data_IF_164775859390
#
_entry.id   IF_164775859390
#
_cell.length_a   1.000
_cell.length_b   1.000
_cell.length_c   1.000
_cell.angle_alpha   90.00
_cell.angle_beta   90.00
_cell.angle_gamma   90.00
#
_symmetry.space_group_name_H-M   'P 1'
#
loop_
_entity.id
_entity.type
_entity.pdbx_description
1 polymer ?
#
# COMPACT_ATOMS: atom_id res chain seq x y z
N UNK A 1 54.21 -31.01 -12.05
CA UNK A 1 53.82 -29.83 -12.97
C UNK A 1 54.63 -28.98 -14.12
N UNK A 2 54.17 -28.66 -15.45
CA UNK A 2 55.41 -27.77 -15.72
C UNK A 2 55.18 -26.61 -15.33
N UNK A 3 56.11 -25.34 -15.48
CA UNK A 3 56.14 -23.82 -15.73
C UNK A 3 54.77 -23.26 -15.88
N UNK A 4 54.80 -24.01 -17.37
CA UNK A 4 53.31 -23.34 -17.97
C UNK A 4 51.93 -23.25 -17.50
N UNK A 5 51.64 -24.94 -16.42
CA UNK A 5 50.97 -25.25 -15.99
C UNK A 5 50.35 -24.48 -14.25
N UNK A 6 51.52 -23.99 -14.21
CA UNK A 6 51.68 -23.40 -12.83
C UNK A 6 50.93 -21.71 -13.08
N UNK A 7 51.69 -21.03 -14.02
CA UNK A 7 51.15 -20.36 -14.41
C UNK A 7 49.23 -19.87 -15.01
N UNK A 8 49.24 -20.94 -15.63
CA UNK A 8 48.13 -20.79 -15.85
C UNK A 8 46.77 -21.03 -14.52
N UNK A 9 47.09 -21.56 -14.26
CA UNK A 9 46.47 -22.39 -12.83
C UNK A 9 46.38 -20.54 -11.82
N UNK A 10 47.41 -20.06 -11.67
CA UNK A 10 47.49 -19.06 -10.95
C UNK A 10 46.84 -17.73 -11.66
N UNK A 11 46.89 -17.72 -13.38
CA UNK A 11 45.80 -16.72 -13.70
C UNK A 11 44.54 -17.44 -14.00
N UNK A 12 44.31 -18.23 -13.77
CA UNK A 12 42.56 -19.00 -13.63
C UNK A 12 42.84 -18.62 -11.95
N UNK A 13 42.89 -18.65 -11.14
CA UNK A 13 42.55 -18.58 -9.60
C UNK A 13 42.69 -16.96 -9.80
N UNK A 14 43.94 -16.08 -10.47
CA UNK A 14 43.72 -14.45 -10.13
C UNK A 14 42.21 -14.31 -10.83
N UNK A 15 41.67 -14.68 -12.06
CA UNK A 15 40.59 -14.39 -12.46
C UNK A 15 39.60 -14.66 -12.05
N UNK A 16 39.21 -15.98 -11.21
CA UNK A 16 38.21 -16.33 -9.97
C UNK A 16 38.05 -15.30 -9.11
N UNK A 17 39.52 -14.85 -8.63
CA UNK A 17 39.13 -13.82 -7.38
C UNK A 17 38.86 -12.70 -8.03
N UNK A 18 39.30 -12.06 -9.07
CA UNK A 18 38.81 -10.72 -9.64
C UNK A 18 37.93 -10.71 -9.79
N UNK A 19 36.75 -12.10 -10.54
CA UNK A 19 35.46 -12.39 -10.64
C UNK A 19 34.27 -12.22 -9.36
N UNK A 20 34.93 -12.69 -7.98
CA UNK A 20 34.32 -13.02 -7.21
C UNK A 20 34.71 -11.05 -6.05
N UNK A 21 35.71 -10.78 -6.51
CA UNK A 21 35.49 -9.30 -6.24
C UNK A 21 34.30 -8.38 -6.82
N UNK A 22 34.38 -8.42 -8.19
CA UNK A 22 33.73 -7.71 -9.01
C UNK A 22 32.44 -8.13 -8.43
N UNK A 23 31.95 -9.37 -8.13
CA UNK A 23 30.47 -9.26 -7.64
C UNK A 23 30.13 -8.82 -6.14
N UNK A 24 30.78 -9.15 -5.36
CA UNK A 24 30.95 -8.34 -4.16
C UNK A 24 30.74 -6.84 -4.30
N UNK A 25 31.47 -6.13 -4.92
CA UNK A 25 31.33 -4.97 -5.02
C UNK A 25 30.33 -4.44 -5.78
N UNK A 26 29.24 -5.35 -6.76
CA UNK A 26 28.09 -5.09 -7.44
C UNK A 26 27.44 -5.76 -6.38
N UNK A 27 27.12 -6.49 -5.74
CA UNK A 27 25.96 -6.64 -4.22
C UNK A 27 26.06 -5.57 -3.40
N UNK A 28 27.14 -4.93 -3.26
CA UNK A 28 27.53 -4.09 -1.75
C UNK A 28 26.47 -2.74 -2.64
N UNK A 29 27.08 -2.09 -3.93
CA UNK A 29 26.37 -1.04 -4.52
C UNK A 29 25.15 -1.57 -5.27
N UNK A 30 24.41 -2.13 -4.85
CA UNK A 30 22.87 -2.66 -4.99
C UNK A 30 22.77 -2.79 -3.51
N UNK A 31 23.42 -2.91 -2.56
CA UNK A 31 23.00 -2.66 -1.13
C UNK A 31 22.17 -1.53 -1.25
N UNK A 32 23.16 -0.62 -1.39
CA UNK A 32 23.93 0.65 -1.25
C UNK A 32 22.50 2.11 -1.85
N UNK A 33 22.34 1.31 -3.43
CA UNK A 33 21.13 1.73 -4.29
C UNK A 33 20.00 1.30 -3.49
N UNK A 34 19.59 0.09 -3.07
CA UNK A 34 18.82 -0.07 -2.56
C UNK A 34 17.12 -0.56 -3.30
N UNK A 35 17.65 -0.92 -4.97
CA UNK A 35 17.16 -1.50 -5.88
C UNK A 35 16.84 -2.46 -5.60
N UNK A 36 15.36 -3.04 -5.79
CA UNK A 36 14.91 -4.60 -6.03
C UNK A 36 15.85 -5.62 -7.58
N UNK A 37 15.61 -6.53 -7.32
CA UNK A 37 15.91 -6.68 -8.75
C UNK A 37 14.27 -6.78 -9.67
N UNK A 38 13.48 -7.19 -8.68
CA UNK A 38 11.78 -7.09 -9.44
C UNK A 38 11.88 -5.64 -10.17
N UNK A 39 12.74 -4.68 -9.38
CA UNK A 39 12.78 -3.28 -10.18
C UNK A 39 13.69 -3.01 -11.02
N UNK A 40 15.05 -3.39 -11.43
CA UNK A 40 15.87 -3.91 -12.30
C UNK A 40 15.72 -4.45 -13.07
N UNK A 41 15.14 -5.67 -12.94
CA UNK A 41 15.05 -6.32 -13.99
C UNK A 41 14.52 -6.12 -15.50
N UNK A 42 13.00 -5.11 -15.64
CA UNK A 42 12.30 -4.76 -16.65
C UNK A 42 13.19 -3.25 -16.64
N UNK A 43 14.13 -2.40 -16.74
CA UNK A 43 14.96 -1.67 -16.49
C UNK A 43 16.21 -2.55 -17.77
N UNK A 44 16.96 -3.31 -17.39
CA UNK A 44 17.88 -4.25 -18.01
C UNK A 44 17.56 -4.68 -19.26
N UNK A 45 16.08 -5.76 -19.38
CA UNK A 45 15.48 -5.38 -20.93
C UNK A 45 15.21 -4.59 -21.55
N UNK A 46 14.33 -3.25 -20.87
CA UNK A 46 14.27 -2.04 -21.35
C UNK A 46 15.46 -1.35 -22.08
N UNK A 47 16.70 -1.51 -21.42
CA UNK A 47 18.09 -0.88 -21.84
C UNK A 47 18.37 -1.52 -22.97
N UNK A 48 18.33 -2.59 -23.01
CA UNK A 48 18.98 -3.99 -24.01
C UNK A 48 18.62 -4.15 -25.16
N UNK A 49 16.45 -3.09 -25.23
CA UNK A 49 16.05 -3.65 -26.34
C UNK A 49 16.11 -2.26 -27.69
N UNK A 50 16.13 -2.74 -29.37
CA UNK A 50 16.92 -1.79 -30.14
C UNK A 50 18.37 -2.03 -30.52
N UNK A 51 18.61 -2.92 -29.12
CA UNK A 51 20.55 -3.12 -29.67
C UNK A 51 20.70 -4.50 -30.65
N UNK A 52 21.57 -4.60 -30.93
CA UNK A 52 22.30 -6.41 -31.79
C UNK A 52 21.02 -7.55 -30.66
N UNK A 53 21.44 -8.63 -31.71
CA UNK A 53 20.42 -9.82 -31.11
C UNK A 53 21.26 -9.97 -30.01
N UNK A 54 22.49 -10.05 -29.94
CA UNK A 54 23.58 -10.79 -28.76
C UNK A 54 23.16 -9.79 -27.64
N UNK A 55 23.14 -8.32 -27.74
CA UNK A 55 22.85 -8.12 -26.31
C UNK A 55 21.35 -7.77 -25.92
N UNK A 56 20.43 -8.00 -26.84
CA UNK A 56 18.91 -8.03 -26.73
C UNK A 56 18.77 -9.39 -25.33
N UNK A 57 19.41 -10.68 -26.63
CA UNK A 57 19.28 -12.05 -25.85
C UNK A 57 19.75 -11.99 -24.49
N UNK A 58 20.99 -11.31 -24.16
CA UNK A 58 21.65 -11.02 -23.02
C UNK A 58 20.67 -10.53 -21.79
N UNK A 59 20.19 -9.67 -22.56
CA UNK A 59 19.37 -8.40 -21.24
C UNK A 59 18.07 -8.91 -21.26
N UNK A 60 17.64 -9.97 -22.42
CA UNK A 60 16.39 -10.78 -21.69
C UNK A 60 16.84 -11.93 -20.56
N UNK A 61 18.04 -12.86 -21.08
CA UNK A 61 18.19 -13.62 -20.42
C UNK A 61 18.40 -13.02 -18.76
N UNK A 62 18.96 -11.94 -18.69
CA UNK A 62 19.33 -11.92 -17.25
C UNK A 62 18.14 -10.91 -16.55
N UNK A 63 17.32 -10.22 -17.41
CA UNK A 63 15.84 -10.19 -16.58
C UNK A 63 15.19 -10.81 -16.12
N UNK A 64 15.08 -12.39 -16.95
CA UNK A 64 13.91 -13.20 -16.30
C UNK A 64 14.78 -13.93 -15.42
N UNK A 65 16.28 -14.58 -15.16
CA UNK A 65 17.09 -14.64 -14.29
C UNK A 65 16.75 -13.94 -12.67
N UNK A 66 17.02 -12.94 -12.52
CA UNK A 66 17.04 -11.51 -11.53
C UNK A 66 14.92 -12.37 -11.28
N UNK A 67 14.21 -11.68 -12.21
CA UNK A 67 12.62 -11.98 -11.62
C UNK A 67 12.61 -13.74 -11.26
N UNK A 68 13.44 -14.30 -11.91
CA UNK A 68 12.65 -15.63 -11.29
C UNK A 68 13.77 -16.42 -9.73
N UNK A 69 14.77 -15.15 -9.59
CA UNK A 69 15.35 -15.70 -8.17
C UNK A 69 14.76 -15.20 -7.23
N UNK A 70 14.13 -13.49 -8.01
CA UNK A 70 13.29 -12.38 -6.61
C UNK A 70 11.86 -13.59 -6.85
N UNK A 71 11.15 -13.35 -7.44
CA UNK A 71 9.92 -14.08 -6.94
C UNK A 71 9.62 -15.30 -6.87
N UNK A 72 10.65 -16.20 -7.32
CA UNK A 72 10.22 -17.66 -7.48
C UNK A 72 9.33 -18.52 -8.12
N UNK A 73 8.86 -19.51 -8.33
CA UNK A 73 7.78 -19.92 -9.38
C UNK A 73 6.24 -19.03 -9.36
N UNK A 74 5.78 -18.91 -10.53
CA UNK A 74 4.34 -18.32 -10.33
C UNK A 74 3.48 -19.23 -9.69
N UNK A 75 2.47 -18.35 -8.39
CA UNK A 75 1.56 -19.16 -7.77
C UNK A 75 0.20 -18.62 -7.99
N UNK A 76 -0.89 -19.34 -7.88
CA UNK A 76 -1.94 -18.75 -7.33
C UNK A 76 -2.69 -18.00 -6.78
N UNK A 77 -2.98 -16.66 -6.26
CA UNK A 77 -3.03 -16.79 -5.35
C UNK A 77 -4.14 -16.95 -4.35
N UNK A 78 -4.70 -16.97 -3.16
CA UNK A 78 -5.64 -17.02 -2.68
C UNK A 78 -6.20 -16.33 -1.52
N UNK A 79 -6.79 -14.93 -1.27
CA UNK A 79 -6.66 -13.91 -0.18
C UNK A 79 -8.65 -14.41 0.28
N UNK A 80 -9.19 -15.37 -0.60
CA UNK A 80 -10.41 -15.30 -0.30
C UNK A 80 -10.73 -15.97 1.41
N UNK A 81 -11.60 -15.21 2.16
CA UNK A 81 -11.78 -16.02 2.99
C UNK A 81 -11.25 -15.38 4.63
N UNK A 82 -10.31 -14.49 4.23
CA UNK A 82 -9.28 -13.29 4.77
C UNK A 82 -10.64 -12.37 5.74
N UNK A 83 -10.47 -11.97 6.82
CA UNK A 83 -10.87 -11.09 7.64
C UNK A 83 -10.39 -9.41 7.36
N UNK A 84 -9.82 -9.39 6.53
CA UNK A 84 -9.22 -8.08 5.82
C UNK A 84 -9.69 -7.77 4.73
N UNK A 85 -10.02 -6.61 4.63
CA UNK A 85 -10.53 -5.99 3.08
C UNK A 85 -11.87 -6.11 3.54
N UNK A 86 -12.68 -6.08 2.29
CA UNK A 86 -14.10 -6.01 2.16
C UNK A 86 -15.18 -7.57 2.51
N UNK A 87 -15.91 -7.38 3.48
CA UNK A 87 -16.11 -8.44 4.08
C UNK A 87 -17.75 -8.91 3.67
N UNK A 88 -18.39 -10.17 3.34
CA UNK A 88 -19.62 -10.21 3.29
C UNK A 88 -20.59 -9.88 3.81
N UNK A 89 -20.22 -9.75 5.22
CA UNK A 89 -21.19 -9.68 6.25
C UNK A 89 -21.38 -8.11 6.29
N UNK A 90 -22.79 -7.27 6.04
CA UNK A 90 -22.90 -5.86 6.43
C UNK A 90 -22.21 -5.54 7.55
N UNK A 91 -21.32 -3.95 7.16
CA UNK A 91 -20.50 -3.38 8.33
C UNK A 91 -22.19 -2.47 8.63
N UNK A 92 -22.50 -2.18 9.71
CA UNK A 92 -23.17 -1.10 10.21
C UNK A 92 -24.68 -1.91 10.89
N UNK A 93 -25.03 -0.82 11.39
CA UNK A 93 -26.63 -1.27 11.92
C UNK A 93 -27.44 -0.35 11.06
N UNK A 94 -28.60 -0.94 10.89
CA UNK A 94 -29.77 -0.46 9.91
C UNK A 94 -29.82 0.82 10.94
N UNK A 95 -30.28 2.19 10.05
CA UNK A 95 -30.62 3.51 10.92
C UNK A 95 -31.92 3.75 10.21
N UNK A 96 -33.11 4.67 10.68
CA UNK A 96 -34.49 5.07 9.77
C UNK A 96 -33.70 5.21 8.32
N UNK A 97 -34.41 4.43 7.34
CA UNK A 97 -34.55 4.39 5.77
C UNK A 97 -34.87 5.56 5.39
N UNK A 98 -34.21 6.50 4.53
CA UNK A 98 -34.81 7.55 4.13
C UNK A 98 -35.35 7.37 2.06
N UNK A 99 -36.35 6.06 2.25
CA UNK A 99 -37.08 5.59 1.39
C UNK A 99 -35.97 4.54 0.77
N UNK A 100 -36.75 3.58 -0.83
CA UNK A 100 -35.35 2.71 -1.30
C UNK A 100 -35.52 3.32 -2.62
N UNK A 101 -33.77 3.80 -2.68
CA UNK A 101 -32.88 4.11 -3.98
C UNK A 101 -32.76 3.06 -4.71
N UNK A 102 -33.24 3.22 -6.27
CA UNK A 102 -33.31 2.12 -7.02
C UNK A 102 -32.52 3.10 -8.13
N UNK A 103 -32.03 3.84 -8.07
CA UNK A 103 -31.21 4.48 -9.36
C UNK A 103 -30.33 5.51 -9.04
N UNK A 104 -29.80 6.22 -9.74
CA UNK A 104 -28.70 7.34 -9.81
C UNK A 104 -29.59 8.40 -9.20
N UNK A 105 -30.66 8.82 -10.18
CA UNK A 105 -31.35 10.04 -9.70
C UNK A 105 -31.99 10.45 -8.50
N UNK A 106 -32.36 9.28 -8.15
CA UNK A 106 -33.18 9.02 -6.58
C UNK A 106 -32.02 9.02 -5.99
N UNK A 107 -30.55 8.44 -6.27
CA UNK A 107 -29.54 8.83 -5.40
C UNK A 107 -29.03 9.91 -4.87
N UNK A 108 -29.10 10.65 -6.06
CA UNK A 108 -28.99 11.97 -5.78
C UNK A 108 -29.27 12.62 -5.02
N UNK A 109 -30.64 12.63 -5.55
CA UNK A 109 -31.65 13.22 -4.67
C UNK A 109 -31.99 13.06 -3.45
N UNK A 110 -32.05 11.60 -2.79
CA UNK A 110 -31.52 11.89 -1.40
C UNK A 110 -30.18 12.09 -0.62
N UNK A 111 -28.90 11.90 -1.51
CA UNK A 111 -28.16 13.22 -1.10
C UNK A 111 -27.99 14.05 -0.94
N UNK A 112 -28.40 14.98 -1.95
CA UNK A 112 -29.09 16.18 -1.99
C UNK A 112 -29.94 16.74 -0.63
N UNK A 113 -30.79 15.66 -0.18
CA UNK A 113 -31.67 15.90 0.76
C UNK A 113 -31.83 15.79 1.94
N UNK A 114 -30.38 14.96 2.41
CA UNK A 114 -29.93 14.28 3.50
C UNK A 114 -29.54 15.35 4.76
N UNK A 115 -30.50 14.54 5.94
CA UNK A 115 -30.07 15.28 7.07
C UNK A 115 -28.77 14.66 8.23
N UNK A 116 -28.90 15.00 9.02
CA UNK A 116 -28.24 14.32 10.46
C UNK A 116 -28.95 12.74 10.51
N UNK A 117 -27.87 11.94 10.11
CA UNK A 117 -28.89 10.55 10.63
C UNK A 117 -30.06 9.68 9.88
N UNK A 118 -29.61 10.47 8.87
CA UNK A 118 -30.19 9.98 7.45
C UNK A 118 -29.59 8.51 7.00
N UNK A 119 -30.00 7.13 6.93
CA UNK A 119 -29.66 6.36 5.87
C UNK A 119 -30.05 6.30 4.91
N UNK A 120 -29.14 5.97 3.48
CA UNK A 120 -29.32 5.92 2.18
C UNK A 120 -29.31 4.54 1.89
N UNK A 121 -30.18 3.67 1.91
CA UNK A 121 -30.03 2.10 1.36
C UNK A 121 -30.47 2.16 -0.07
N UNK A 122 -29.35 1.27 -0.60
CA UNK A 122 -29.24 1.32 -2.17
C UNK A 122 -30.20 -0.02 -2.26
N UNK A 123 -30.93 -0.23 -3.47
CA UNK A 123 -31.84 -1.43 -3.66
C UNK A 123 -30.26 -2.35 -4.48
N UNK A 124 -30.82 -3.89 -4.36
CA UNK A 124 -29.54 -4.80 -5.49
C UNK A 124 -29.58 -4.27 -6.98
N UNK A 125 -28.65 -3.81 -7.10
CA UNK A 125 -28.88 -3.36 -9.03
C UNK A 125 -27.15 -2.81 -8.83
N UNK A 126 -27.52 -1.98 -10.27
CA UNK A 126 -25.86 -1.58 -10.94
C UNK A 126 -26.60 0.08 -11.61
N UNK A 127 -25.84 0.57 -10.93
CA UNK A 127 -26.26 2.04 -10.57
C UNK A 127 -24.90 3.09 -11.15
N UNK A 128 -25.12 3.98 -12.21
CA UNK A 128 -24.35 4.26 -13.49
C UNK A 128 -24.61 5.65 -13.31
N UNK A 129 -22.91 6.05 -12.54
CA UNK A 129 -22.64 7.24 -12.56
C UNK A 129 -21.98 7.80 -13.65
N UNK A 130 -22.94 8.81 -14.10
CA UNK A 130 -22.47 9.84 -15.44
C UNK A 130 -22.94 11.31 -15.42
N UNK A 131 -22.20 11.63 -16.43
CA UNK A 131 -22.10 13.25 -16.86
C UNK A 131 -22.13 14.29 -15.27
N UNK A 132 -21.89 13.72 -14.33
CA UNK A 132 -21.40 14.34 -13.23
C UNK A 132 -21.36 13.53 -11.69
N UNK A 133 -20.58 14.06 -10.98
CA UNK A 133 -20.18 13.28 -9.42
C UNK A 133 -21.48 13.16 -8.64
N UNK A 134 -21.59 12.46 -7.63
CA UNK A 134 -22.73 12.40 -6.62
C UNK A 134 -21.57 13.01 -5.23
N UNK A 135 -22.34 14.34 -4.96
CA UNK A 135 -22.14 14.85 -3.91
C UNK A 135 -22.89 14.72 -2.49
N UNK A 136 -21.84 14.75 -1.92
CA UNK A 136 -22.11 14.74 0.29
C UNK A 136 -21.88 16.14 0.40
N UNK A 137 -22.93 16.78 0.10
CA UNK A 137 -22.38 18.28 0.31
C UNK A 137 -22.96 18.85 1.45
N UNK A 138 -24.16 18.17 1.97
CA UNK A 138 -24.82 18.71 3.59
C UNK A 138 -24.38 17.38 4.60
N UNK A 139 -23.84 18.51 6.02
CA UNK A 139 -23.10 17.77 6.76
C UNK A 139 -24.02 17.14 7.83
N UNK A 140 -23.88 15.72 7.80
CA UNK A 140 -24.27 14.88 8.75
C UNK A 140 -23.78 15.84 10.32
N UNK A 141 -24.27 15.31 11.73
CA UNK A 141 -23.68 14.90 12.75
C UNK A 141 -23.07 14.65 13.83
N UNK A 142 -21.99 14.27 14.81
CA UNK A 142 -21.43 13.63 15.39
C UNK A 142 -22.13 12.71 16.17
N UNK A 143 -22.23 11.16 15.94
CA UNK A 143 -23.50 10.44 16.67
C UNK A 143 -24.35 10.00 16.09
N UNK A 144 -24.70 10.92 14.50
CA UNK A 144 -25.42 11.03 13.43
C UNK A 144 -25.11 11.54 11.94
N UNK A 145 -24.94 10.23 11.37
CA UNK A 145 -23.52 10.70 10.22
C UNK A 145 -24.87 10.40 9.18
N UNK A 146 -24.55 10.91 7.79
CA UNK A 146 -25.54 10.38 6.75
C UNK A 146 -24.96 9.15 6.57
N UNK A 147 -25.50 8.11 5.96
CA UNK A 147 -25.31 6.58 6.17
C UNK A 147 -25.88 6.14 4.33
N UNK A 148 -24.62 6.54 3.42
CA UNK A 148 -25.24 5.61 2.27
C UNK A 148 -24.97 4.16 2.48
N UNK A 149 -25.18 3.53 1.92
CA UNK A 149 -25.04 1.66 1.84
C UNK A 149 -25.73 1.30 1.14
N UNK A 150 -25.25 -0.06 0.80
CA UNK A 150 -25.70 -1.45 0.72
C UNK A 150 -26.11 -2.28 1.92
N UNK A 151 -27.68 -2.74 1.87
CA UNK A 151 -28.07 -3.81 3.01
C UNK A 151 -27.15 -4.69 2.78
N UNK A 152 -27.05 -5.33 1.52
CA UNK A 152 -26.15 -6.82 1.81
C UNK A 152 -24.90 -6.11 1.08
N UNK A 153 -23.39 -6.50 1.16
CA UNK A 153 -22.07 -6.42 0.80
C UNK A 153 -22.74 -7.28 -0.90
N UNK A 154 -22.07 -6.55 -1.89
CA UNK A 154 -21.92 -7.67 -3.00
C UNK A 154 -22.93 -7.34 -4.08
N UNK A 155 -24.11 -6.94 -3.39
CA UNK A 155 -25.57 -6.66 -4.21
C UNK A 155 -25.65 -5.35 -5.04
N UNK A 156 -24.80 -3.92 -4.48
CA UNK A 156 -24.92 -2.89 -5.34
C UNK A 156 -23.30 -2.29 -5.79
N UNK A 157 -23.41 -2.40 -7.17
CA UNK A 157 -22.70 -1.93 -7.87
C UNK A 157 -22.42 -0.25 -8.47
N UNK A 158 -22.13 0.77 -8.26
CA UNK A 158 -21.68 1.81 -8.39
C UNK A 158 -20.56 1.84 -9.49
N UNK A 159 -20.90 2.49 -11.31
CA UNK A 159 -19.87 2.34 -12.22
C UNK A 159 -19.63 3.66 -12.65
N UNK A 160 -18.69 4.50 -12.41
CA UNK A 160 -18.44 5.64 -12.28
C UNK A 160 -17.55 5.66 -14.24
N UNK A 161 -18.17 6.52 -14.75
CA UNK A 161 -18.05 7.09 -15.83
C UNK A 161 -17.21 8.51 -15.89
N UNK A 162 -17.07 8.71 -14.31
CA UNK A 162 -16.47 10.82 -14.34
C UNK A 162 -15.32 10.60 -13.87
N UNK A 163 -14.51 11.82 -13.74
CA UNK A 163 -13.25 11.78 -13.03
C UNK A 163 -13.42 12.15 -11.47
N UNK A 164 -14.42 12.22 -11.09
CA UNK A 164 -14.71 11.92 -9.50
C UNK A 164 -15.99 11.29 -9.29
N UNK A 165 -16.14 10.02 -8.90
CA UNK A 165 -17.60 9.23 -8.86
C UNK A 165 -17.94 9.72 -7.66
N UNK A 166 -18.13 10.06 -6.27
CA UNK A 166 -18.35 10.83 -5.15
C UNK A 166 -17.28 12.08 -4.59
N UNK A 167 -18.19 13.08 -4.51
CA UNK A 167 -17.23 13.94 -3.98
C UNK A 167 -17.81 14.32 -2.61
N UNK A 168 -16.92 14.49 -1.28
CA UNK A 168 -17.16 14.84 -0.11
C UNK A 168 -17.05 16.02 0.50
N UNK A 169 -17.63 17.01 0.27
CA UNK A 169 -17.29 18.24 1.02
C UNK A 169 -17.98 18.92 2.03
N UNK A 170 -18.74 17.38 2.86
CA UNK A 170 -19.18 18.41 4.31
C UNK A 170 -19.21 16.63 5.56
N UNK A 171 -18.95 17.12 6.74
CA UNK A 171 -18.61 16.35 7.38
C UNK A 171 -19.30 15.10 7.88
N UNK A 172 -18.96 14.24 8.74
CA UNK A 172 -19.42 13.06 9.07
C UNK A 172 -20.40 12.28 8.31
N UNK A 173 -19.78 12.54 6.63
CA UNK A 173 -20.38 11.09 6.05
C UNK A 173 -19.70 9.84 5.43
N UNK A 174 -20.73 8.35 6.27
CA UNK A 174 -20.33 7.66 6.09
C UNK A 174 -20.53 6.23 4.61
N UNK A 175 -19.67 5.86 4.26
CA UNK A 175 -20.28 4.82 3.29
C UNK A 175 -19.69 2.97 2.98
N UNK A 176 -20.80 2.74 3.57
CA UNK A 176 -21.00 1.24 3.80
C UNK A 176 -21.59 0.29 2.73
N UNK A 177 -20.72 -1.02 2.49
CA UNK A 177 -20.65 -2.54 1.65
C UNK A 177 -20.74 -1.93 0.43
N UNK A 178 -20.37 -1.02 -0.34
CA UNK A 178 -20.50 -0.60 -1.57
C UNK A 178 -19.67 -1.38 -2.41
N UNK A 179 -19.59 -2.01 -3.84
CA UNK A 179 -18.98 -1.98 -4.72
C UNK A 179 -19.16 -1.18 -5.27
N UNK A 180 -17.58 -0.62 -6.26
CA UNK A 180 -17.57 0.72 -6.85
C UNK A 180 -16.33 0.79 -8.02
N UNK A 181 -17.08 0.92 -9.12
CA UNK A 181 -15.87 0.68 -10.01
C UNK A 181 -15.77 1.98 -11.45
N UNK A 182 -14.44 2.53 -11.20
CA UNK A 182 -14.23 3.25 -12.00
C UNK A 182 -13.93 2.17 -13.64
N UNK A 183 -14.60 2.80 -14.75
CA UNK A 183 -15.25 2.42 -15.67
C UNK A 183 -15.08 3.39 -16.76
N UNK A 184 -14.21 4.07 -16.60
CA UNK A 184 -13.60 5.11 -17.54
C UNK A 184 -12.66 4.85 -18.48
N UNK A 185 -12.96 5.30 -19.96
CA UNK A 185 -12.39 5.08 -21.48
C UNK A 185 -11.13 5.12 -20.98
N UNK A 186 -10.76 6.08 -20.72
CA UNK A 186 -8.92 6.75 -20.37
C UNK A 186 -9.12 6.22 -18.74
N UNK A 187 -7.73 6.05 -18.35
CA UNK A 187 -7.37 6.54 -17.12
C UNK A 187 -7.08 7.74 -15.78
N UNK A 188 -7.03 8.43 -17.31
CA UNK A 188 -6.48 10.46 -16.49
C UNK A 188 -8.50 10.60 -16.47
N UNK A 189 -9.16 10.37 -16.90
CA UNK A 189 -10.89 10.54 -16.42
C UNK A 189 -11.62 9.40 -15.37
N UNK A 190 -10.99 8.37 -14.74
CA UNK A 190 -11.10 8.12 -12.82
C UNK A 190 -9.99 8.17 -12.16
N UNK A 191 -9.92 9.31 -11.86
CA UNK A 191 -9.26 9.65 -10.70
C UNK A 191 -9.81 9.13 -9.49
N UNK A 192 -10.88 9.86 -9.12
CA UNK A 192 -11.38 9.57 -7.46
C UNK A 192 -12.12 8.47 -7.47
N UNK A 193 -12.32 7.36 -6.28
CA UNK A 193 -13.81 7.17 -6.06
C UNK A 193 -14.26 8.10 -5.32
N UNK A 194 -13.56 8.42 -4.39
CA UNK A 194 -13.64 9.52 -3.52
C UNK A 194 -12.96 10.47 -3.54
N UNK A 195 -13.35 12.06 -3.88
CA UNK A 195 -12.64 12.73 -2.91
C UNK A 195 -13.22 13.46 -1.70
N UNK A 196 -12.29 13.53 -0.86
CA UNK A 196 -12.53 13.98 0.14
C UNK A 196 -11.90 15.13 0.96
N UNK A 197 -12.82 16.30 1.01
CA UNK A 197 -11.93 17.76 0.41
C UNK A 197 -12.68 18.59 1.55
N UNK A 198 -11.65 19.32 1.75
CA UNK A 198 -11.89 20.80 2.97
C UNK A 198 -12.67 20.61 3.96
N UNK A 199 -14.20 20.70 4.40
CA UNK A 199 -15.06 20.51 5.67
C UNK A 199 -14.92 19.48 6.33
N UNK A 200 -14.79 18.27 5.23
CA UNK A 200 -15.41 16.89 5.01
C UNK A 200 -14.82 16.29 5.93
N UNK A 201 -14.81 16.15 7.15
CA UNK A 201 -13.97 15.93 8.84
C UNK A 201 -15.00 14.58 8.99
N UNK A 202 -14.65 13.65 9.97
CA UNK A 202 -15.40 12.61 10.47
C UNK A 202 -15.96 11.62 9.20
N UNK A 203 -15.56 11.76 8.04
CA UNK A 203 -15.36 10.66 7.23
C UNK A 203 -15.19 9.28 7.23
N UNK A 204 -16.11 8.45 6.72
CA UNK A 204 -16.06 6.64 7.19
C UNK A 204 -16.46 6.11 5.86
N UNK A 205 -15.55 4.79 5.26
CA UNK A 205 -15.98 4.04 4.23
C UNK A 205 -15.17 3.17 4.94
N UNK A 206 -16.71 2.54 5.17
CA UNK A 206 -16.47 0.50 5.34
C UNK A 206 -16.50 -0.55 4.58
N UNK A 207 -16.02 -1.33 5.07
CA UNK A 207 -16.79 -2.39 4.33
C UNK A 207 -16.54 -2.45 2.59
N UNK A 208 -15.64 -1.50 1.80
CA UNK A 208 -16.10 -1.05 0.53
C UNK A 208 -15.00 -2.04 -0.50
N UNK A 209 -15.93 -2.54 -1.55
CA UNK A 209 -14.75 -2.83 -2.68
C UNK A 209 -15.21 -1.83 -3.69
N UNK A 210 -13.62 -1.27 -3.81
CA UNK A 210 -13.36 -0.12 -4.67
C UNK A 210 -12.01 -0.50 -5.44
N UNK A 211 -12.49 0.08 -7.20
CA UNK A 211 -11.36 -0.66 -7.89
C UNK A 211 -11.47 0.28 -9.24
N UNK A 212 -10.02 0.45 -9.97
CA UNK A 212 -9.87 1.18 -11.55
C UNK A 212 -9.85 2.43 -11.16
N UNK A 213 -9.66 3.10 -10.24
CA UNK A 213 -9.27 4.33 -10.00
C UNK A 213 -7.77 4.51 -9.54
N UNK A 214 -7.70 6.05 -10.01
CA UNK A 214 -5.78 6.36 -9.80
C UNK A 214 -5.77 6.58 -8.58
N UNK A 215 -6.53 7.04 -7.71
CA UNK A 215 -6.84 7.14 -6.24
C UNK A 215 -8.13 6.91 -6.32
N UNK A 216 -8.16 5.58 -4.95
CA UNK A 216 -9.78 5.30 -4.46
C UNK A 216 -9.94 6.32 -3.29
N UNK A 217 -9.26 6.81 -2.62
CA UNK A 217 -9.86 7.94 -1.58
C UNK A 217 -8.49 8.55 -2.13
N UNK A 218 -8.86 9.81 -3.13
CA UNK A 218 -8.47 11.12 -1.93
C UNK A 218 -8.53 12.39 -1.40
N UNK A 219 -7.73 12.40 -0.49
CA UNK A 219 -8.00 12.92 0.51
C UNK A 219 -7.01 14.69 0.41
N UNK A 220 -7.74 15.63 0.67
CA UNK A 220 -6.72 17.27 0.27
C UNK A 220 -7.96 18.12 1.14
N UNK A 221 -7.02 19.06 2.03
CA UNK A 221 -7.50 20.85 2.34
C UNK A 221 -7.65 21.23 1.25
N UNK A 222 -8.93 22.17 1.36
CA UNK A 222 -9.29 23.30 0.51
C UNK A 222 -9.74 24.55 1.01
N UNK A 223 -9.67 25.65 0.62
CA UNK A 223 -9.90 26.66 1.30
C UNK A 223 -9.47 26.92 3.06
N UNK A 224 -8.57 26.82 3.06
CA UNK A 224 -7.95 26.76 4.54
C UNK A 224 -8.72 25.69 5.32
N UNK A 225 -9.31 24.66 5.09
CA UNK A 225 -10.32 23.49 6.18
C UNK A 225 -9.88 22.35 5.49
N UNK A 226 -9.50 21.51 6.28
CA UNK A 226 -8.84 20.10 6.29
C UNK A 226 -9.68 18.73 7.51
N UNK A 227 -9.61 18.03 5.96
CA UNK A 227 -10.61 16.72 6.26
C UNK A 227 -10.34 16.16 7.18
N UNK A 228 -10.19 15.94 9.03
CA UNK A 228 -9.58 15.66 9.63
C UNK A 228 -10.33 14.29 10.57
N UNK A 229 -9.76 13.06 11.25
CA UNK A 229 -10.48 12.57 12.00
C UNK A 229 -11.38 11.44 11.14
N UNK A 230 -10.96 11.07 9.75
CA UNK A 230 -11.26 10.26 8.47
C UNK A 230 -10.95 8.52 9.16
N UNK A 231 -12.16 7.85 8.41
CA UNK A 231 -11.52 6.22 8.47
C UNK A 231 -12.00 5.34 7.58
N UNK A 232 -10.95 4.90 6.86
CA UNK A 232 -11.03 3.79 5.98
C UNK A 232 -10.90 1.86 6.62
N UNK A 233 -11.91 1.74 6.83
CA UNK A 233 -11.68 0.29 7.09
C UNK A 233 -12.13 -0.47 6.74
N UNK A 234 -11.52 -1.86 6.66
CA UNK A 234 -12.38 -3.19 5.84
C UNK A 234 -12.76 -2.76 4.76
N UNK A 235 -11.42 -2.48 3.85
CA UNK A 235 -11.97 -1.81 2.49
C UNK A 235 -11.26 -3.18 1.33
N UNK A 236 -11.77 -2.97 0.50
CA UNK A 236 -10.80 -3.53 -0.90
C UNK A 236 -10.36 -3.00 -1.88
N UNK A 237 -9.34 -2.54 -1.97
CA UNK A 237 -8.74 -1.62 -3.00
C UNK A 237 -7.86 -2.05 -3.91
N UNK A 238 -8.17 -2.32 -5.11
CA UNK A 238 -7.60 -2.84 -6.36
C UNK A 238 -7.58 -2.02 -7.52
N UNK A 239 -6.83 -2.47 -8.66
CA UNK A 239 -6.89 -2.27 -10.10
C UNK A 239 -6.88 -3.48 -10.40
N UNK A 240 -7.54 -3.65 -11.53
CA UNK A 240 -7.91 -4.90 -12.36
C UNK A 240 -6.82 -4.54 -13.87
N UNK A 241 -6.41 -3.40 -13.89
CA UNK A 241 -5.03 -3.68 -15.06
C UNK A 241 -4.58 -2.33 -14.78
N UNK A 242 -2.85 -2.31 -15.20
CA UNK A 242 -1.90 -1.00 -14.72
C UNK A 242 -2.36 0.07 -15.21
N UNK A 243 -2.37 1.27 -14.44
CA UNK A 243 -2.89 2.17 -14.72
C UNK A 243 -1.78 3.13 -15.93
N UNK A 244 -2.39 2.99 -16.70
CA UNK A 244 -1.74 4.02 -18.11
C UNK A 244 -1.88 5.53 -17.97
N UNK A 245 -1.66 6.45 -16.72
CA UNK A 245 -1.90 7.38 -17.02
C UNK A 245 -0.26 8.31 -16.30
N UNK A 246 -0.17 9.70 -16.46
CA UNK A 246 1.18 10.29 -15.84
C UNK A 246 0.64 10.50 -14.58
N UNK A 247 -0.57 10.75 -14.04
CA UNK A 247 -1.20 11.45 -13.14
C UNK A 247 -0.68 10.34 -11.98
N UNK A 248 -0.99 10.34 -10.40
CA UNK A 248 -0.57 9.55 -9.65
C UNK A 248 -1.30 8.35 -9.32
N UNK A 249 -0.93 7.71 -9.08
CA UNK A 249 -1.35 6.17 -8.95
C UNK A 249 -1.09 5.80 -7.37
N UNK A 250 -2.31 6.17 -6.32
CA UNK A 250 -2.18 5.77 -5.29
C UNK A 250 -3.61 5.39 -4.79
N UNK A 251 -3.49 4.45 -4.61
CA UNK A 251 -5.15 3.96 -3.68
C UNK A 251 -5.82 4.83 -2.62
N UNK A 252 -4.72 5.43 -1.35
CA UNK A 252 -5.17 6.08 -0.44
C UNK A 252 -4.03 7.80 -0.70
N UNK A 253 -4.49 8.49 -0.97
CA UNK A 253 -3.71 9.69 -1.32
C UNK A 253 -4.27 10.70 -0.30
N UNK A 254 -3.59 10.56 0.88
CA UNK A 254 -4.02 11.47 2.15
C UNK A 254 -2.89 12.48 2.38
N UNK A 255 -3.30 13.81 1.95
CA UNK A 255 -2.58 14.99 1.92
C UNK A 255 -2.98 15.91 2.87
N UNK A 256 -2.40 16.70 4.02
CA UNK A 256 -2.38 18.06 5.10
C UNK A 256 -3.79 17.20 6.07
N UNK A 257 -4.22 16.12 6.10
CA UNK A 257 -5.07 15.96 6.88
C UNK A 257 -4.40 15.15 8.17
N UNK A 258 -4.93 15.57 9.29
CA UNK A 258 -4.41 14.65 10.76
C UNK A 258 -5.52 13.78 11.29
N UNK A 259 -4.84 12.76 11.76
CA UNK A 259 -5.71 11.41 12.80
C UNK A 259 -6.68 10.84 12.02
N UNK A 260 -6.47 10.72 10.65
CA UNK A 260 -7.36 9.36 9.96
C UNK A 260 -6.34 8.23 10.54
N UNK A 261 -7.59 7.21 10.69
CA UNK A 261 -7.45 5.82 10.78
C UNK A 261 -7.68 5.00 8.97
N UNK A 262 -6.28 4.47 9.34
CA UNK A 262 -6.53 3.50 7.56
C UNK A 262 -6.60 2.19 8.32
N UNK A 263 -7.42 0.86 8.47
CA UNK A 263 -6.99 -0.21 9.17
C UNK A 263 -7.93 -1.42 8.59
N UNK A 264 -6.96 -2.59 8.43
CA UNK A 264 -7.34 -3.88 8.23
C UNK A 264 -8.39 -3.52 6.63
N UNK A 265 -7.92 -3.21 5.70
CA UNK A 265 -7.57 -2.86 4.46
C UNK A 265 -6.65 -3.96 3.91
N UNK A 266 -7.20 -4.09 2.64
CA UNK A 266 -6.81 -4.97 1.71
C UNK A 266 -6.39 -4.40 0.60
N UNK A 267 -5.19 -3.90 0.03
CA UNK A 267 -4.61 -2.69 -1.18
C UNK A 267 -3.52 -3.85 -2.21
N UNK A 268 -4.02 -3.81 -2.87
CA UNK A 268 -3.09 -4.07 -3.77
C UNK A 268 -3.00 -3.84 -5.55
N UNK A 269 -1.99 -4.00 -6.36
CA UNK A 269 -2.31 -4.15 -7.84
C UNK A 269 -2.22 -2.43 -7.97
N UNK A 270 -1.52 -1.46 -7.63
CA UNK A 270 -1.09 -0.37 -7.57
C UNK A 270 0.02 0.45 -9.18
N UNK A 271 -0.21 -0.30 -10.10
CA UNK A 271 0.89 -0.12 -11.16
C UNK A 271 0.78 1.23 -11.59
N UNK A 272 1.64 2.14 -12.05
CA UNK A 272 1.64 3.24 -13.11
C UNK A 272 2.75 3.09 -14.00
N UNK A 273 1.47 2.67 -15.42
CA UNK A 273 2.54 3.11 -16.67
C UNK A 273 3.35 4.19 -17.11
N UNK A 274 3.32 5.55 -16.89
CA UNK A 274 3.09 6.47 -17.76
C UNK A 274 3.86 7.49 -16.25
N UNK A 275 4.70 8.82 -16.85
CA UNK A 275 5.42 9.88 -16.10
C UNK A 275 6.19 9.00 -15.64
N UNK A 276 6.66 9.37 -13.80
CA UNK A 276 7.93 8.90 -13.30
C UNK A 276 7.56 7.28 -13.00
N UNK A 277 6.50 6.96 -13.45
CA UNK A 277 6.65 5.51 -12.94
C UNK A 277 6.22 4.98 -11.21
N UNK A 278 6.16 5.75 -10.92
CA UNK A 278 6.33 5.54 -9.34
C UNK A 278 5.25 5.51 -8.95
N UNK A 279 4.32 4.79 -7.67
CA UNK A 279 3.12 4.66 -7.52
C UNK A 279 3.26 3.94 -6.19
N UNK A 280 2.07 4.60 -4.84
CA UNK A 280 2.47 3.69 -3.18
C UNK A 280 0.83 3.20 -3.46
N UNK A 281 0.90 2.04 -2.02
CA UNK A 281 -0.77 1.44 -2.01
C UNK A 281 -0.92 2.39 -1.36
N UNK A 282 -0.46 3.47 0.23
CA UNK A 282 -0.75 4.33 0.66
C UNK A 282 0.21 5.49 1.07
N UNK A 283 -0.23 6.77 1.21
CA UNK A 283 0.50 7.41 2.23
C UNK A 283 -0.52 8.76 3.12
N UNK A 284 0.20 8.62 4.04
CA UNK A 284 -0.14 10.46 4.05
C UNK A 284 1.03 11.84 4.35
N UNK A 285 0.76 12.61 4.11
CA UNK A 285 1.33 13.42 3.45
C UNK A 285 1.15 14.74 3.79
N UNK A 286 1.76 16.11 3.45
CA UNK A 286 1.11 17.43 3.40
C UNK A 286 1.19 18.23 4.62
N UNK A 287 2.12 17.61 5.94
CA UNK A 287 1.80 18.78 6.67
C UNK A 287 0.40 18.43 7.83
N UNK A 288 0.35 17.03 8.02
CA UNK A 288 -0.73 16.01 8.22
C UNK A 288 -0.06 15.67 9.72
N UNK A 289 -0.81 15.07 10.94
CA UNK A 289 -0.39 14.60 11.92
C UNK A 289 -0.80 13.71 12.58
N UNK A 290 -0.21 12.67 13.18
CA UNK A 290 -1.13 11.48 14.21
C UNK A 290 -2.29 10.28 12.99
N UNK A 291 -1.54 10.45 12.24
CA UNK A 291 -2.50 9.40 11.09
C UNK A 291 -1.78 8.33 11.45
N UNK A 292 -2.73 6.71 11.34
CA UNK A 292 -2.57 5.46 11.82
C UNK A 292 -2.79 4.98 10.58
N UNK A 293 -2.10 3.78 10.29
CA UNK A 293 -2.11 2.78 9.21
C UNK A 293 -1.84 1.21 10.01
N UNK A 294 -2.63 0.91 10.39
CA UNK A 294 -2.99 -0.32 11.00
C UNK A 294 -3.26 -1.53 10.43
N UNK A 295 -2.70 -2.67 10.35
CA UNK A 295 -3.98 -4.10 10.30
C UNK A 295 -3.90 -4.08 8.86
N UNK A 296 -3.35 -3.25 7.78
CA UNK A 296 -3.60 -3.46 6.23
C UNK A 296 -2.58 -4.55 5.96
N UNK A 297 -3.20 -5.36 5.03
CA UNK A 297 -2.58 -6.24 3.84
C UNK A 297 -2.32 -5.31 2.77
N UNK A 298 -1.20 -4.72 2.14
CA UNK A 298 -0.54 -4.46 0.94
C UNK A 298 0.36 -5.27 0.18
N UNK A 299 -0.72 -5.41 -0.65
CA UNK A 299 0.23 -6.16 -1.55
C UNK A 299 0.43 -5.58 -3.19
N UNK A 300 1.62 -5.13 -3.49
CA UNK A 300 1.98 -3.85 -4.43
C UNK A 300 1.93 -4.31 -6.11
N UNK A 301 2.03 -6.10 -6.26
CA UNK A 301 1.83 -6.68 -7.28
C UNK A 301 1.60 -7.92 -7.14
N UNK A 302 0.06 -7.81 -6.90
CA UNK A 302 -0.26 -9.35 -6.84
C UNK A 302 -0.63 -10.27 -8.30
N UNK A 303 -1.30 -9.35 -8.91
CA UNK A 303 -2.31 -9.40 -10.42
C UNK A 303 -1.22 -9.47 -11.73
N UNK A 304 -0.82 -8.06 -11.21
CA UNK A 304 0.06 -7.39 -12.18
C UNK A 304 1.59 -7.06 -11.84
N UNK A 305 2.19 -8.58 -11.89
CA UNK A 305 3.39 -8.91 -11.21
C UNK A 305 3.89 -8.50 -12.85
N UNK A 306 5.34 -7.98 -12.92
CA UNK A 306 6.60 -8.14 -13.63
C UNK A 306 6.79 -6.73 -14.70
N UNK A 307 5.33 -5.90 -14.15
CA UNK A 307 5.29 -4.80 -14.82
C UNK A 307 6.60 -3.70 -14.39
N UNK A 308 7.05 -2.71 -15.21
CA UNK A 308 8.31 -1.85 -14.80
C UNK A 308 7.75 -0.91 -13.76
N UNK A 309 8.55 0.27 -13.06
CA UNK A 309 8.38 1.42 -12.29
C UNK A 309 8.68 0.86 -10.80
N UNK A 310 8.32 2.02 -10.04
CA UNK A 310 8.97 1.79 -8.44
C UNK A 310 7.74 1.59 -8.06
N UNK A 311 7.03 0.68 -6.80
CA UNK A 311 5.61 0.62 -6.04
C UNK A 311 6.36 0.54 -4.89
N UNK A 312 5.81 1.43 -3.86
CA UNK A 312 6.48 1.78 -2.16
C UNK A 312 4.69 1.30 -1.99
N UNK A 313 5.15 0.52 -0.64
CA UNK A 313 4.02 0.11 0.02
C UNK A 313 3.41 0.72 0.87
N UNK A 314 3.80 1.51 1.58
CA UNK A 314 2.82 2.24 3.04
C UNK A 314 4.08 3.38 3.24
N UNK A 315 3.53 4.70 3.00
CA UNK A 315 4.98 5.72 2.99
C UNK A 315 4.11 6.89 3.79
N UNK A 316 4.72 7.69 5.04
CA UNK A 316 4.73 9.10 5.43
C UNK A 316 5.63 9.93 5.16
N UNK A 317 5.03 10.71 4.38
CA UNK A 317 5.54 11.77 3.57
C UNK A 317 6.04 11.03 1.93
N UNK A 318 6.53 12.18 1.27
CA UNK A 318 7.11 11.49 -0.09
C UNK A 318 5.69 12.25 -1.09
N UNK A 319 6.38 11.67 -2.70
CA UNK A 319 5.31 11.67 -3.62
C UNK A 319 5.25 13.48 -3.61
N UNK A 320 5.89 14.58 -3.11
CA UNK A 320 6.45 15.63 -4.22
C UNK A 320 5.07 16.62 -3.57
N UNK A 321 4.94 16.88 -2.41
CA UNK A 321 3.15 18.07 -2.34
C UNK A 321 4.63 19.44 -2.39
N UNK A 322 3.98 20.23 -3.51
CA UNK A 322 4.17 21.14 -2.74
C UNK A 322 3.45 22.18 -2.20
N UNK A 323 4.42 23.41 -1.80
CA UNK A 323 4.15 24.16 -0.39
C UNK A 323 2.90 24.57 0.07
N UNK A 324 2.45 25.26 -0.75
CA UNK A 324 0.97 25.78 -0.69
C UNK A 324 -0.49 24.90 -1.03
N UNK A 325 0.58 23.53 -0.67
CA UNK A 325 -0.81 22.17 -0.79
C UNK A 325 -0.54 21.14 0.64
N UNK A 326 0.34 22.17 1.52
CA UNK A 326 0.79 21.40 2.50
C UNK A 326 -0.10 22.58 3.58
N UNK A 327 -0.52 21.54 4.82
CA UNK A 327 -1.03 22.17 5.77
C UNK A 327 -0.60 23.75 6.18
N UNK A 328 0.41 23.69 6.82
CA UNK A 328 1.23 24.58 6.64
C UNK A 328 1.77 25.94 6.01
N UNK A 329 1.40 25.45 4.73
CA UNK A 329 1.44 25.99 3.21
C UNK A 329 3.53 26.36 2.95
N UNK A 330 3.81 25.20 3.85
CA UNK A 330 5.42 25.47 3.62
C UNK A 330 6.02 23.56 3.13
N UNK A 331 5.17 22.75 4.19
CA UNK A 331 6.11 21.41 3.87
C UNK A 331 7.11 20.80 4.72
N UNK A 332 7.22 21.92 6.01
CA UNK A 332 9.25 21.59 6.61
C UNK A 332 9.29 20.25 7.12
N UNK A 333 7.74 19.84 7.88
CA UNK A 333 7.74 17.89 7.81
C UNK A 333 6.22 17.81 6.71
N UNK A 334 6.28 16.48 6.06
CA UNK A 334 5.48 16.26 5.17
C UNK A 334 4.41 15.48 6.15
N UNK A 335 4.77 14.82 7.11
CA UNK A 335 3.83 14.41 8.48
C UNK A 335 4.61 14.28 9.47
N UNK A 336 3.96 14.20 10.78
CA UNK A 336 4.37 14.27 12.09
C UNK A 336 3.41 12.96 13.02
N UNK A 337 4.03 12.45 13.92
CA UNK A 337 3.78 11.45 14.78
C UNK A 337 2.65 10.21 14.17
N UNK A 338 3.42 10.12 12.98
CA UNK A 338 2.83 8.96 12.01
C UNK A 338 2.50 7.46 12.56
N UNK A 339 1.59 6.72 12.79
CA UNK A 339 2.13 5.35 12.88
C UNK A 339 1.49 3.82 12.06
N UNK A 340 2.87 3.40 11.68
CA UNK A 340 2.78 2.05 11.03
C UNK A 340 2.61 1.07 11.92
N UNK A 341 1.43 0.15 11.88
CA UNK A 341 1.67 -0.94 13.00
C UNK A 341 0.68 -2.12 12.53
N UNK A 342 1.47 -3.32 12.66
CA UNK A 342 0.67 -4.47 12.32
C UNK A 342 0.42 -4.79 10.94
N UNK A 343 1.46 -4.37 10.09
CA UNK A 343 0.63 -4.11 8.70
C UNK A 343 1.67 -5.36 7.94
N UNK A 344 0.89 -5.95 6.68
CA UNK A 344 1.42 -7.28 6.14
C UNK A 344 1.51 -6.52 4.95
N UNK A 345 2.93 -6.02 4.73
CA UNK A 345 3.43 -5.42 3.16
C UNK A 345 3.81 -6.35 1.96
N UNK A 346 3.45 -6.82 0.89
CA UNK A 346 4.08 -8.05 0.28
C UNK A 346 4.16 -7.48 -1.44
N UNK A 347 5.42 -7.95 -1.84
CA UNK A 347 6.38 -8.08 -3.36
C UNK A 347 6.10 -6.53 -3.73
N UNK A 348 7.11 -5.65 -2.90
CA UNK A 348 7.57 -4.13 -3.77
C UNK A 348 8.47 -4.51 -4.31
N UNK A 349 8.06 -3.52 -5.64
CA UNK A 349 9.00 -3.07 -6.31
C UNK A 349 10.31 -2.26 -5.78
N UNK A 350 9.61 -1.46 -4.63
CA UNK A 350 10.54 -0.17 -3.59
C UNK A 350 10.41 -1.11 -2.68
N UNK A 351 10.81 -0.09 -1.71
CA UNK A 351 10.50 -0.42 -0.22
C UNK A 351 9.35 -0.46 0.21
N UNK A 352 8.78 -1.82 1.57
CA UNK A 352 7.90 -1.61 1.76
C UNK A 352 7.34 -0.52 2.96
N UNK A 353 8.08 0.47 3.70
CA UNK A 353 7.71 1.94 4.13
C UNK A 353 8.70 2.39 4.07
N UNK A 354 8.31 3.76 3.28
CA UNK A 354 9.08 4.70 3.35
C UNK A 354 8.65 5.86 4.45
N UNK A 355 10.08 6.99 4.65
CA UNK A 355 9.63 8.23 5.18
C UNK A 355 9.88 8.91 4.91
N UNK A 356 9.51 9.88 4.45
CA UNK A 356 10.45 11.34 3.98
C UNK A 356 9.79 12.24 4.45
N UNK A 357 10.67 13.16 5.18
CA UNK A 357 10.64 14.09 5.85
C UNK A 357 9.29 14.01 7.19
N UNK A 358 9.47 12.78 7.63
CA UNK A 358 8.33 11.94 8.96
C UNK A 358 9.02 12.52 9.51
N UNK A 359 8.57 13.59 11.05
CA UNK A 359 9.23 13.23 12.53
C UNK A 359 8.19 12.39 13.22
N UNK A 360 8.85 12.10 14.02
CA UNK A 360 8.60 11.43 14.82
C UNK A 360 7.54 9.73 15.35
N UNK A 361 7.83 9.13 13.82
CA UNK A 361 7.24 8.30 13.73
C UNK A 361 7.37 6.96 14.64
N UNK A 362 6.08 6.20 14.80
CA UNK A 362 6.27 4.93 15.20
C UNK A 362 6.00 4.28 14.25
N UNK A 363 7.32 2.75 13.88
CA UNK A 363 6.91 1.50 12.98
C UNK A 363 7.01 0.39 13.99
N UNK A 364 5.71 -0.10 13.64
CA UNK A 364 5.99 -1.17 15.02
C UNK A 364 5.65 -2.59 14.54
N UNK A 365 5.98 -3.91 14.76
CA UNK A 365 5.32 -4.85 14.52
C UNK A 365 4.73 -5.27 12.84
N UNK A 366 5.12 -4.57 12.00
CA UNK A 366 5.17 -4.69 10.68
C UNK A 366 5.77 -5.82 9.87
N UNK A 367 5.14 -6.71 9.33
CA UNK A 367 5.87 -7.78 8.16
C UNK A 367 5.84 -7.72 6.80
N UNK A 368 7.01 -7.24 6.14
CA UNK A 368 7.92 -6.83 5.38
C UNK A 368 7.90 -8.43 4.24
N UNK A 369 7.62 -8.40 3.10
CA UNK A 369 8.34 -9.93 2.30
C UNK A 369 8.33 -9.35 1.30
N UNK A 370 9.54 -9.86 0.55
CA UNK A 370 10.09 -10.05 -1.14
C UNK A 370 10.01 -8.13 -0.89
N UNK A 371 10.57 -7.15 -0.26
CA UNK A 371 10.62 -5.58 -0.39
C UNK A 371 12.37 -5.01 -0.68
N UNK A 372 12.48 -3.93 -0.49
CA UNK A 372 13.56 -2.88 -0.88
C UNK A 372 13.56 -2.52 0.90
N UNK A 373 12.77 -3.35 2.13
CA UNK A 373 12.94 -2.70 3.00
C UNK A 373 11.79 -2.11 3.74
N UNK A 374 12.73 -0.87 5.07
CA UNK A 374 12.02 0.22 5.40
C UNK A 374 13.37 1.36 5.09
N UNK A 375 13.03 2.54 4.77
CA UNK A 375 14.00 3.57 4.17
C UNK A 375 13.50 4.87 4.93
N UNK A 376 14.11 5.48 6.09
CA UNK A 376 13.95 6.44 6.56
C UNK A 376 15.10 7.50 5.63
N UNK A 377 14.19 8.71 5.45
CA UNK A 377 14.89 9.75 4.52
C UNK A 377 15.20 11.24 4.88
N UNK A 378 16.13 12.13 4.90
CA UNK A 378 16.02 13.36 5.22
C UNK A 378 15.82 13.95 6.66
N UNK A 379 17.03 15.03 7.11
CA UNK A 379 16.98 15.48 8.34
C UNK A 379 15.90 15.69 9.41
N UNK A 380 14.70 16.12 8.81
CA UNK A 380 13.37 16.03 9.14
C UNK A 380 13.01 14.99 9.98
N UNK A 381 13.52 13.95 9.22
CA UNK A 381 12.58 12.58 9.26
C UNK A 381 12.91 12.02 10.73
N UNK A 382 12.47 11.45 11.96
CA UNK A 382 12.59 11.09 12.73
C UNK A 382 11.59 9.86 12.73
N UNK A 383 12.08 8.44 13.82
CA UNK A 383 11.24 7.45 13.83
C UNK A 383 12.06 6.22 14.60
N UNK A 384 11.35 6.22 15.50
CA UNK A 384 11.08 4.47 16.46
C UNK A 384 10.47 3.53 15.51
N UNK A 385 11.53 2.40 15.54
CA UNK A 385 11.26 1.16 14.91
C UNK A 385 11.59 -0.12 15.85
N UNK A 386 10.25 -1.06 15.79
CA UNK A 386 10.36 -1.72 17.15
C UNK A 386 9.63 -3.33 16.37
N UNK A 387 10.10 -4.35 16.69
CA UNK A 387 9.09 -5.50 16.24
C UNK A 387 8.98 -5.94 14.73
N UNK A 388 9.77 -4.96 14.31
CA UNK A 388 9.87 -5.34 12.69
C UNK A 388 10.28 -6.56 12.20
N UNK A 389 9.52 -7.71 11.29
CA UNK A 389 10.31 -8.93 10.76
C UNK A 389 10.28 -8.24 8.89
N UNK A 390 11.31 -8.16 8.52
CA UNK A 390 11.65 -7.40 7.28
C UNK A 390 12.24 -8.36 6.43
N UNK A 391 12.19 -8.96 5.01
CA UNK A 391 12.88 -8.81 3.79
C UNK A 391 13.15 -7.51 3.01
N UNK A 392 14.36 -7.67 3.96
CA UNK A 392 15.16 -5.81 2.86
C UNK A 392 16.22 -5.15 4.20
N UNK A 393 16.43 -4.27 3.81
CA UNK A 393 17.16 -3.60 5.07
C UNK A 393 16.18 -2.59 5.80
N UNK A 394 16.92 -1.88 6.92
CA UNK A 394 16.40 -1.10 7.77
C UNK A 394 17.37 -0.02 7.56
N UNK A 395 17.44 1.10 6.90
CA UNK A 395 17.94 2.16 6.51
C UNK A 395 17.27 3.80 6.72
N UNK A 396 18.56 4.35 7.71
CA UNK A 396 18.65 5.43 7.55
C UNK A 396 19.46 6.53 6.22
N UNK A 397 19.14 7.80 5.76
CA UNK A 397 19.43 7.66 4.72
C UNK A 397 19.58 9.81 5.16
N UNK A 398 20.27 10.54 3.92
CA UNK A 398 20.44 11.99 4.19
C UNK A 398 20.34 12.44 5.32
N UNK A 399 20.69 12.17 5.76
CA UNK A 399 20.46 13.09 7.89
C UNK A 399 19.57 12.19 9.02
N UNK A 400 18.70 11.33 8.36
CA UNK A 400 17.48 11.25 9.36
C UNK A 400 17.69 10.61 10.63
N UNK A 401 17.13 10.59 11.29
CA UNK A 401 17.34 9.85 12.84
C UNK A 401 16.56 9.04 12.95
N UNK A 402 16.87 7.66 13.70
CA UNK A 402 16.38 6.09 13.13
C UNK A 402 16.84 5.71 14.59
N UNK A 403 15.85 5.28 15.97
CA UNK A 403 16.21 4.30 16.88
C UNK A 403 15.26 3.19 16.88
N UNK A 404 16.37 2.45 16.44
CA UNK A 404 16.12 1.07 16.09
C UNK A 404 16.05 -0.02 17.70
N UNK A 405 14.83 -0.32 18.18
CA UNK A 405 14.65 -1.12 18.99
C UNK A 405 14.96 -2.79 18.31
N UNK A 406 13.85 -3.64 19.21
CA UNK A 406 14.44 -5.00 18.53
C UNK A 406 13.12 -5.36 17.34
N UNK A 407 14.82 -5.54 15.88
CA UNK A 407 13.94 -5.79 14.90
C UNK A 407 14.54 -6.69 14.22
N UNK A 408 14.00 -7.93 13.22
CA UNK A 408 14.64 -8.60 12.21
C UNK A 408 14.43 -8.05 10.53
N UNK A 409 15.61 -7.74 10.67
CA UNK A 409 15.90 -7.05 9.20
C UNK A 409 16.94 -8.19 7.92
N UNK A 410 16.92 -8.38 7.13
CA UNK A 410 18.31 -8.70 5.79
C UNK A 410 18.81 -8.12 4.85
N UNK A 411 20.23 -8.27 4.96
CA UNK A 411 20.39 -7.52 3.31
C UNK A 411 19.82 -7.81 1.84
N UNK A 412 19.70 -6.58 1.61
CA UNK A 412 19.07 -6.91 -0.14
C UNK A 412 19.59 -7.72 -0.91
N UNK A 413 21.07 -7.34 -0.73
CA UNK A 413 21.86 -8.63 -1.62
C UNK A 413 21.17 -10.12 -1.78
N UNK A 414 20.99 -10.31 -0.76
CA UNK A 414 20.57 -11.93 -0.74
C UNK A 414 19.38 -12.10 -1.73
N UNK A 415 18.57 -11.26 -2.23
CA UNK A 415 17.36 -11.27 -3.36
C UNK A 415 17.45 -11.23 -4.71
N UNK A 416 18.59 -10.87 -4.50
CA UNK A 416 20.15 -11.02 -5.80
C UNK A 416 20.14 -12.77 -5.92
N UNK A 417 20.62 -13.01 -4.89
CA UNK A 417 20.67 -15.07 -5.02
C UNK A 417 19.35 -15.60 -5.07
N UNK A 418 18.61 -15.28 -5.10
CA UNK A 418 17.12 -15.83 -4.38
C UNK A 418 17.31 -16.48 -3.12
N UNK A 419 17.74 -15.63 -2.02
CA UNK A 419 17.48 -16.00 -0.73
C UNK A 419 16.48 -14.89 -0.01
N UNK A 420 15.19 -15.66 0.12
CA UNK A 420 14.44 -14.89 0.83
C UNK A 420 14.33 -15.01 2.58
N UNK A 421 14.87 -14.24 3.20
CA UNK A 421 15.33 -15.15 4.74
C UNK A 421 13.78 -14.76 5.13
N UNK A 422 13.01 -14.10 5.30
CA UNK A 422 11.51 -13.43 5.40
C UNK A 422 10.42 -14.34 4.72
N UNK A 423 10.45 -14.43 3.64
CA UNK A 423 9.40 -15.21 2.29
C UNK A 423 9.59 -16.89 3.42
N UNK A 424 11.42 -17.13 3.79
CA UNK A 424 11.16 -19.01 3.85
C UNK A 424 10.43 -18.88 5.19
N UNK A 425 10.04 -18.16 6.37
CA UNK A 425 9.53 -18.53 7.35
C UNK A 425 7.98 -18.88 7.13
N UNK A 426 7.57 -18.73 6.01
CA UNK A 426 6.23 -18.83 5.66
C UNK A 426 5.45 -20.48 5.04
N UNK A 427 3.78 -20.60 4.99
CA UNK A 427 3.82 -22.08 4.56
C UNK A 427 3.88 -22.17 2.64
N UNK A 428 3.10 -21.06 2.26
CA UNK A 428 3.23 -20.90 0.99
C UNK A 428 2.50 -19.03 0.44
N UNK A 429 3.71 -18.27 0.40
CA UNK A 429 3.62 -16.90 0.43
C UNK A 429 3.33 -16.61 -0.91
N UNK A 430 3.60 -17.37 -1.81
CA UNK A 430 3.15 -17.05 -3.19
C UNK A 430 1.71 -17.28 -3.41
N UNK A 431 1.45 -18.37 -2.32
CA UNK A 431 0.17 -18.57 -2.72
C UNK A 431 -1.04 -17.85 -1.85
N UNK A 432 -0.62 -16.98 -1.00
CA UNK A 432 -0.91 -16.04 0.04
C UNK A 432 -1.45 -16.73 1.33
N UNK A 433 -0.66 -17.55 0.83
CA UNK A 433 -0.87 -18.30 3.01
C UNK A 433 0.50 -18.29 3.46
N UNK A 434 0.41 -17.07 4.60
CA UNK A 434 1.02 -16.53 5.33
C UNK A 434 1.49 -17.49 6.63
N UNK A 435 0.67 -18.38 6.69
CA UNK A 435 1.07 -19.59 7.66
C UNK A 435 2.26 -19.82 8.22
N UNK A 436 2.61 -19.99 9.70
CA UNK A 436 4.07 -19.84 9.80
C UNK A 436 4.77 -21.53 9.05
N UNK A 437 5.68 -21.70 8.31
CA UNK A 437 6.13 -23.29 8.52
C UNK A 437 6.44 -23.83 9.73
N UNK A 438 7.54 -23.42 10.37
CA UNK A 438 8.31 -23.81 11.60
C UNK A 438 7.86 -22.86 12.81
N UNK A 439 6.91 -22.17 13.04
CA UNK A 439 6.43 -21.61 14.31
C UNK A 439 7.09 -19.72 14.10
N UNK A 440 6.50 -19.07 14.59
CA UNK A 440 6.23 -17.60 14.93
C UNK A 440 8.02 -17.24 15.14
N UNK A 441 8.65 -16.57 14.51
CA UNK A 441 10.00 -16.21 14.87
C UNK A 441 9.83 -15.00 16.64
N UNK A 442 10.55 -15.81 17.58
CA UNK A 442 10.60 -15.25 18.32
C UNK A 442 11.41 -13.71 19.20
N UNK A 443 10.86 -12.57 19.44
CA UNK A 443 11.45 -11.44 20.18
C UNK A 443 12.66 -11.85 20.76
N UNK A 444 13.68 -10.54 21.13
CA UNK A 444 14.84 -10.54 22.18
C UNK A 444 13.58 -9.60 23.42
N UNK A 445 13.18 -9.11 22.99
CA UNK A 445 12.32 -8.25 24.25
C UNK A 445 11.05 -8.41 23.92
N UNK A 446 10.16 -8.82 25.17
CA UNK A 446 8.81 -9.17 24.94
C UNK A 446 8.20 -8.37 24.74
N UNK A 447 6.90 -7.93 24.32
CA UNK A 447 5.99 -6.67 24.24
C UNK A 447 4.79 -7.40 23.60
N UNK A 448 4.18 -7.36 24.98
CA UNK A 448 2.66 -7.51 24.66
C UNK A 448 1.41 -6.91 24.55
N UNK A 449 1.93 -5.53 24.18
CA UNK A 449 0.63 -3.86 23.72
C UNK A 449 0.31 -4.37 22.16
N UNK A 450 -0.91 -4.05 22.23
CA UNK A 450 -1.26 -3.65 20.59
C UNK A 450 -1.91 -4.63 19.92
N UNK A 451 -2.62 -4.77 18.92
CA UNK A 451 -2.98 -5.64 18.27
C UNK A 451 -2.55 -5.76 17.26
N UNK A 452 -3.09 -7.69 16.83
CA UNK A 452 -1.74 -8.18 15.10
C UNK A 452 -3.03 -7.48 14.33
N UNK A 453 -2.39 -8.25 13.17
CA UNK A 453 -2.61 -8.00 12.14
C UNK A 453 -4.65 -8.41 11.71
N UNK A 454 -4.73 -9.82 12.28
CA UNK A 454 -5.94 -10.39 12.17
C UNK A 454 -6.95 -9.84 12.97
N UNK A 455 -6.79 -8.80 13.62
CA UNK A 455 -7.56 -7.62 14.59
C UNK A 455 -7.80 -8.59 16.51
N UNK A 456 -6.44 -9.25 16.44
CA UNK A 456 -6.33 -9.89 18.16
C UNK A 456 -5.72 -9.24 18.55
N UNK A 457 -6.15 -8.90 19.94
CA UNK A 457 -4.73 -8.13 21.08
C UNK A 457 -3.74 -9.36 20.99
N UNK A 458 -2.27 -9.09 20.92
CA UNK A 458 -1.24 -9.72 20.80
C UNK A 458 -1.42 -10.90 22.14
N UNK A 459 -1.61 -12.11 21.83
CA UNK A 459 -1.33 -12.95 23.11
C UNK A 459 0.25 -13.29 23.51
N UNK A 460 0.79 -13.56 22.19
CA UNK A 460 2.19 -13.88 22.70
C UNK A 460 3.15 -12.81 23.16
N UNK A 461 3.83 -12.68 23.94
CA UNK A 461 4.91 -11.72 23.80
C UNK A 461 6.15 -11.81 23.41
N UNK A 462 6.17 -12.56 22.49
CA UNK A 462 7.32 -12.26 21.67
C UNK A 462 7.70 -12.73 20.28
N UNK A 463 6.67 -12.49 19.39
CA UNK A 463 6.67 -12.64 18.16
C UNK A 463 6.67 -11.00 17.12
N UNK A 464 7.92 -11.02 16.22
CA UNK A 464 8.18 -10.36 15.50
C UNK A 464 7.59 -10.38 14.70
N UNK A 465 6.92 -9.09 13.70
CA UNK A 465 5.92 -8.26 12.50
C UNK A 465 4.85 -8.61 13.09
N UNK A 466 3.83 -8.80 11.82
CA UNK A 466 2.11 -8.29 12.12
C UNK A 466 1.48 -9.03 12.61
N UNK A 467 1.70 -10.42 13.13
CA UNK A 467 0.92 -11.25 13.37
C UNK A 467 1.18 -12.69 14.37
N UNK A 468 0.80 -13.03 15.34
CA UNK A 468 1.27 -14.30 16.06
C UNK A 468 1.04 -15.13 15.63
N UNK A 469 -0.30 -15.34 14.50
CA UNK A 469 -0.70 -16.70 14.03
C UNK A 469 -1.51 -15.99 12.87
N UNK A 470 -1.54 -16.53 11.85
CA UNK A 470 -1.68 -15.90 10.38
C UNK A 470 -3.11 -16.68 9.96
N UNK A 471 -3.41 -17.84 10.49
CA UNK A 471 -4.62 -18.47 10.70
C UNK A 471 -5.62 -18.05 11.56
N UNK A 472 -6.16 -16.95 12.22
CA UNK A 472 -6.57 -16.52 13.34
C UNK A 472 -6.83 -15.03 11.80
N UNK A 473 -6.69 -15.22 11.16
CA UNK A 473 -7.18 -14.28 9.74
C UNK A 473 -7.92 -14.56 9.58
N UNK A 474 -7.92 -15.88 8.82
CA UNK A 474 -9.03 -16.62 8.22
C UNK A 474 -10.44 -16.81 8.79
N UNK A 475 -11.69 -16.56 8.33
CA UNK A 475 -13.16 -16.80 8.53
C UNK A 475 -12.85 -18.23 8.73
N UNK A 476 -13.66 -18.60 9.45
CA UNK A 476 -13.83 -20.11 10.53
C UNK A 476 -14.73 -20.75 9.79
#
# INVERSE_FOLDING_TARGET
MSRGARLALAALAACVVLAGCGIVAALFALERAGVMPRALAPYIDKRSSGHNAVITGAGRLASDALLKLDRGAPATVRLDGLRLGAQPQAAGVPGPEVGLVRDVAALRSAMAKAVPGATITLAPGTYRIANRSLEAGRPGAAGAPVVVRAAQPGTVKLISHVTIAIRVGAPHWRFENLAIDGACRRHDDCEHAFQVTGAASHFAAVNNAVQGFNAHFKINGAGGRFPDHGLIEANTLSNPTPRATRRPVTPIDLVAASDWTVRGNLIRDFVKLHGNRVSYGAFAKGGGSGNVFERNLVWCEQALAGQPGQRVGLSLGGGGTGGRFCRDGRCVTEQERGVLRANLIVGCSDVGIYLNSASDSRIEDNTLVDTAGIDVRYATSSARLDGNLVDGPIRSRDGSLLHLADNRDAGLWRSYLGWHPVRALFAAPGEGDFRWKDGAPGRMQPRRDGVDLCGAARATVGVYGAFDDFGACRRR
#
